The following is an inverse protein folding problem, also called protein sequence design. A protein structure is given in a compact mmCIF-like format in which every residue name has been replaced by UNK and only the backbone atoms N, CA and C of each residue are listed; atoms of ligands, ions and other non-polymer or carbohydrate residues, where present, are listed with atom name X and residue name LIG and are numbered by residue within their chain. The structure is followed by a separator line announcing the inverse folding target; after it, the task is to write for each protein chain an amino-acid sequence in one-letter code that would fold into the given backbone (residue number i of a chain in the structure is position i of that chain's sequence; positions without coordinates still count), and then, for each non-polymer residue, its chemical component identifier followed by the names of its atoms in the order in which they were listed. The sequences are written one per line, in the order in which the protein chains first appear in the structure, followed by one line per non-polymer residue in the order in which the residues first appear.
data_IF_391969372633
#
_entry.id   IF_391969372633
#
_cell.length_a   1.000
_cell.length_b   1.000
_cell.length_c   1.000
_cell.angle_alpha   90.00
_cell.angle_beta   90.00
_cell.angle_gamma   90.00
#
_symmetry.space_group_name_H-M   'P 1'
#
loop_
_entity.id
_entity.type
_entity.pdbx_description
1 polymer ?
#
# COMPACT_ATOMS: atom_id res chain seq x y z
N UNK A 1 54.07 10.31 -3.00
CA UNK A 1 52.58 10.76 -3.28
C UNK A 1 51.69 9.57 -2.83
N UNK A 2 51.25 10.03 -1.69
CA UNK A 2 50.63 8.79 -1.73
C UNK A 2 49.09 9.50 -2.09
N UNK A 3 48.44 8.32 -2.67
CA UNK A 3 46.93 8.46 -3.32
C UNK A 3 45.86 9.01 -2.77
N UNK A 4 44.95 9.45 -2.76
CA UNK A 4 43.97 10.31 -2.19
C UNK A 4 43.16 8.75 -1.87
N UNK A 5 42.27 8.60 -0.78
CA UNK A 5 41.67 7.74 -0.63
C UNK A 5 40.42 8.00 -1.11
N UNK A 6 39.82 7.31 -1.81
CA UNK A 6 38.17 7.64 -2.45
C UNK A 6 37.60 6.87 -1.24
N UNK A 7 36.72 8.28 -0.70
CA UNK A 7 35.80 8.00 0.16
C UNK A 7 34.63 7.15 -0.31
N UNK A 8 34.51 6.12 -0.59
CA UNK A 8 33.58 5.41 -1.10
C UNK A 8 31.81 6.28 -0.07
N UNK A 9 31.18 7.05 -0.59
CA UNK A 9 30.17 7.63 0.37
C UNK A 9 28.82 6.44 0.03
N UNK A 10 28.99 5.10 0.82
CA UNK A 10 27.51 4.71 0.99
C UNK A 10 26.80 5.31 1.43
N UNK A 11 25.49 5.35 0.84
CA UNK A 11 24.00 5.78 1.52
C UNK A 11 24.04 4.97 2.57
N UNK A 12 23.67 5.79 3.54
CA UNK A 12 23.56 5.16 5.01
C UNK A 12 21.91 4.29 5.01
N UNK A 13 22.13 3.11 5.34
CA UNK A 13 21.27 2.36 5.64
C UNK A 13 20.15 3.29 6.46
N UNK A 14 18.76 2.44 6.07
CA UNK A 14 17.51 2.97 6.15
C UNK A 14 17.22 3.02 7.64
N UNK A 15 17.86 1.54 7.48
CA UNK A 15 17.37 0.64 9.06
C UNK A 15 18.27 1.05 10.73
N UNK A 16 17.71 1.91 11.42
CA UNK A 16 17.87 2.33 12.76
C UNK A 16 19.55 1.48 13.14
N UNK A 17 20.02 1.66 13.76
CA UNK A 17 21.07 1.43 14.48
C UNK A 17 20.87 0.16 15.64
N UNK A 18 21.04 -1.55 15.32
CA UNK A 18 21.34 -2.07 16.15
C UNK A 18 19.57 -2.29 15.96
N UNK A 19 19.06 -1.89 15.45
CA UNK A 19 17.30 -2.34 14.87
C UNK A 19 17.45 -4.32 14.47
N UNK A 20 16.61 -4.80 14.90
CA UNK A 20 16.20 -5.91 14.26
C UNK A 20 14.74 -6.18 13.92
N UNK A 21 14.69 -6.60 12.85
CA UNK A 21 13.16 -7.36 12.45
C UNK A 21 12.95 -8.08 13.63
N UNK A 22 11.02 -7.86 13.92
CA UNK A 22 10.23 -9.10 15.68
C UNK A 22 9.31 -9.35 14.27
N UNK A 23 8.65 -10.19 15.05
CA UNK A 23 7.71 -10.88 14.74
C UNK A 23 6.67 -10.80 15.74
N UNK A 24 5.75 -9.94 15.98
CA UNK A 24 4.66 -9.58 16.64
C UNK A 24 3.62 -10.12 17.04
N UNK A 25 2.65 -10.37 16.20
CA UNK A 25 2.29 -11.73 15.96
C UNK A 25 1.67 -12.44 15.04
N UNK A 26 1.20 -13.62 15.06
CA UNK A 26 1.22 -14.62 14.26
C UNK A 26 -0.10 -15.47 14.19
N UNK A 27 -0.15 -16.28 13.08
CA UNK A 27 -1.39 -17.10 13.24
C UNK A 27 -2.83 -16.48 12.05
N UNK A 28 -1.76 -15.71 11.03
CA UNK A 28 -2.93 -15.08 10.24
C UNK A 28 -3.26 -15.99 9.04
N UNK A 29 -3.84 -16.36 8.11
CA UNK A 29 -3.80 -16.96 6.76
C UNK A 29 -3.15 -16.18 5.63
N UNK A 30 -3.81 -14.90 5.71
CA UNK A 30 -2.80 -13.64 4.36
C UNK A 30 -2.89 -12.55 5.21
N UNK A 31 -1.94 -12.12 5.81
CA UNK A 31 -1.33 -10.47 5.78
C UNK A 31 -1.65 -9.45 5.17
N UNK A 32 -2.48 -8.47 5.01
CA UNK A 32 -2.50 -7.97 3.67
C UNK A 32 -2.82 -6.64 4.00
N UNK A 33 -2.52 -5.17 3.25
CA UNK A 33 -3.21 -4.23 3.38
C UNK A 33 -2.81 -2.98 5.19
N UNK A 34 -1.69 -3.39 5.36
CA UNK A 34 -1.32 -2.40 6.08
C UNK A 34 -1.34 -0.95 5.97
N UNK A 35 -1.63 -0.40 6.62
CA UNK A 35 -2.04 0.83 7.00
C UNK A 35 -2.14 1.50 8.32
N UNK A 36 -1.79 2.93 8.68
CA UNK A 36 -1.48 3.64 10.03
C UNK A 36 -2.39 4.53 10.39
N UNK A 37 -3.36 4.85 11.76
CA UNK A 37 -4.02 6.04 11.65
C UNK A 37 -2.84 7.00 12.16
N UNK A 38 -3.62 8.32 12.53
CA UNK A 38 -2.96 9.24 13.06
C UNK A 38 -2.47 9.03 14.35
N UNK A 39 -2.61 8.36 14.94
CA UNK A 39 -2.21 8.06 16.63
C UNK A 39 -1.26 7.00 15.94
N UNK A 40 -0.94 6.32 15.27
CA UNK A 40 0.02 5.55 14.76
C UNK A 40 0.02 4.26 15.22
N UNK A 41 -1.19 3.75 15.72
CA UNK A 41 -1.59 2.41 15.20
C UNK A 41 -1.84 1.72 14.06
N UNK A 42 -1.56 0.37 14.07
CA UNK A 42 -1.17 -0.26 12.71
C UNK A 42 -2.47 -1.08 12.68
N UNK A 43 -3.24 -0.98 11.14
CA UNK A 43 -4.57 -1.58 11.10
C UNK A 43 -4.06 -2.77 9.54
N UNK A 44 -4.25 -3.90 9.41
CA UNK A 44 -3.67 -4.67 8.43
C UNK A 44 -5.04 -5.43 8.70
N UNK A 45 -5.32 -6.25 6.83
CA UNK A 45 -6.33 -7.53 6.64
C UNK A 45 -5.68 -8.76 7.20
N UNK A 46 -6.67 -9.74 7.37
CA UNK A 46 -6.73 -10.97 7.35
C UNK A 46 -7.63 -11.30 6.29
N UNK A 47 -7.13 -11.43 4.95
CA UNK A 47 -8.54 -11.51 4.22
C UNK A 47 -8.80 -12.79 4.33
N UNK A 48 -8.52 -13.65 4.02
CA UNK A 48 -8.96 -15.35 4.03
C UNK A 48 -9.80 -15.73 5.47
N UNK A 49 -9.35 -15.12 6.17
CA UNK A 49 -10.18 -14.87 7.52
C UNK A 49 -11.30 -13.73 7.70
N UNK A 50 -11.37 -12.96 6.45
CA UNK A 50 -12.81 -11.79 6.54
C UNK A 50 -12.55 -10.86 7.80
N UNK A 51 -11.46 -10.81 8.01
CA UNK A 51 -11.19 -9.47 9.21
C UNK A 51 -10.07 -9.09 8.92
N UNK A 52 -10.45 -7.12 9.56
CA UNK A 52 -9.45 -6.37 9.81
C UNK A 52 -9.35 -6.52 11.21
N UNK A 53 -7.91 -6.56 11.26
CA UNK A 53 -7.15 -5.95 12.67
C UNK A 53 -6.49 -5.29 12.99
N UNK A 54 -6.32 -4.62 14.35
CA UNK A 54 -5.47 -4.11 14.67
C UNK A 54 -4.41 -4.15 15.58
N UNK A 55 -3.41 -3.01 15.63
CA UNK A 55 -2.13 -3.49 16.39
C UNK A 55 -1.92 -1.97 17.21
N UNK A 56 -2.17 -1.56 18.19
CA UNK A 56 -2.55 -0.27 18.76
C UNK A 56 -1.06 -0.09 18.90
N UNK A 57 -0.54 1.47 19.51
CA UNK A 57 0.86 1.56 19.80
C UNK A 57 0.70 1.19 21.27
N UNK A 58 0.41 0.75 22.17
CA UNK A 58 0.48 0.08 23.36
C UNK A 58 1.02 -1.39 22.83
N UNK A 59 1.31 -1.59 22.02
CA UNK A 59 1.87 -3.35 21.62
C UNK A 59 0.51 -4.82 21.94
N UNK A 60 -1.13 -4.01 21.51
CA UNK A 60 -1.72 -4.50 21.62
C UNK A 60 -2.49 -5.24 20.13
N UNK A 61 -2.98 -6.50 20.15
CA UNK A 61 -3.69 -7.22 18.89
C UNK A 61 -4.99 -7.47 19.16
N UNK A 62 -6.06 -6.96 18.17
CA UNK A 62 -7.10 -6.95 18.54
C UNK A 62 -7.86 -6.93 17.28
N UNK A 63 -9.22 -7.76 16.82
CA UNK A 63 -9.93 -6.96 15.75
C UNK A 63 -10.72 -6.24 15.71
N UNK A 64 -10.55 -5.26 14.51
CA UNK A 64 -11.02 -3.72 14.30
C UNK A 64 -12.48 -4.37 13.67
N UNK A 65 -12.59 -5.11 12.82
CA UNK A 65 -13.79 -5.48 11.98
C UNK A 65 -13.96 -6.96 11.81
N UNK A 66 -14.90 -7.74 11.74
CA UNK A 66 -15.54 -9.12 11.34
C UNK A 66 -17.08 -8.41 11.36
N UNK A 67 -17.38 -9.40 10.35
CA UNK A 67 -16.51 -9.31 8.28
C UNK A 67 -16.32 -8.00 8.44
N UNK A 68 -15.56 -8.38 6.81
CA UNK A 68 -14.35 -7.22 6.97
C UNK A 68 -14.85 -6.82 5.33
N UNK A 69 -15.57 -8.10 4.08
CA UNK A 69 -15.76 -7.96 2.86
C UNK A 69 -14.36 -8.16 2.31
N UNK A 70 -13.59 -9.60 3.18
CA UNK A 70 -12.13 -9.45 2.54
C UNK A 70 -11.37 -8.24 2.04
N UNK A 71 -11.52 -7.64 2.50
CA UNK A 71 -10.68 -6.14 2.37
C UNK A 71 -9.46 -6.67 2.18
N UNK A 72 -8.34 -5.99 1.26
CA UNK A 72 -7.19 -6.12 0.87
C UNK A 72 -6.25 -4.75 1.26
N UNK A 73 -6.07 -4.26 0.25
CA UNK A 73 -5.68 -2.88 0.29
C UNK A 73 -6.29 -1.68 1.35
N UNK A 74 -5.36 -1.21 2.10
CA UNK A 74 -6.40 -0.11 3.11
C UNK A 74 -5.59 1.25 3.14
N UNK A 75 -6.02 2.76 3.23
CA UNK A 75 -5.98 3.80 3.54
C UNK A 75 -6.73 4.49 4.59
N UNK A 76 -5.92 4.95 5.45
CA UNK A 76 -6.69 6.27 5.60
C UNK A 76 -7.15 7.53 5.23
N UNK A 77 -8.09 8.05 5.71
CA UNK A 77 -8.35 9.75 4.64
C UNK A 77 -8.10 10.65 6.04
N UNK A 78 -8.18 11.84 5.51
CA UNK A 78 -8.36 12.75 6.43
C UNK A 78 -9.22 13.10 8.02
N UNK A 79 -10.30 12.36 7.37
CA UNK A 79 -10.94 12.43 8.61
C UNK A 79 -11.23 11.23 9.21
N UNK A 80 -10.32 10.62 9.39
CA UNK A 80 -9.83 9.03 10.14
C UNK A 80 -10.94 7.85 9.68
N UNK A 81 -11.35 7.67 8.27
CA UNK A 81 -12.29 6.85 8.11
C UNK A 81 -11.28 6.18 7.27
N UNK A 82 -11.51 4.70 7.74
CA UNK A 82 -10.55 3.50 7.09
C UNK A 82 -11.19 3.22 5.43
N UNK A 83 -10.41 3.80 4.42
CA UNK A 83 -10.89 3.09 3.14
C UNK A 83 -10.48 1.76 3.20
N UNK A 84 -11.23 1.08 2.19
CA UNK A 84 -10.83 -0.61 2.06
C UNK A 84 -11.07 -0.84 1.01
N UNK A 85 -10.33 -1.80 0.09
CA UNK A 85 -10.45 -2.55 -1.24
C UNK A 85 -11.39 -3.78 -0.69
N UNK A 86 -12.94 -3.59 -0.59
CA UNK A 86 -13.68 -4.90 -0.12
C UNK A 86 -13.73 -6.03 -1.44
N UNK A 87 -12.81 -6.83 -1.33
CA UNK A 87 -12.60 -7.65 -2.69
C UNK A 87 -13.93 -8.99 -2.54
N UNK A 88 -14.61 -9.09 -1.37
CA UNK A 88 -15.64 -9.89 -1.54
C UNK A 88 -16.53 -9.53 -2.15
N UNK A 89 -16.90 -8.26 -2.94
CA UNK A 89 -17.89 -8.05 -3.56
C UNK A 89 -17.38 -6.73 -4.70
N UNK A 90 -15.95 -7.11 -4.60
CA UNK A 90 -15.45 -5.64 -5.70
C UNK A 90 -15.87 -4.68 -5.44
N UNK A 91 -15.62 -3.96 -4.37
CA UNK A 91 -16.21 -2.90 -3.64
C UNK A 91 -14.93 -2.16 -3.13
N UNK A 92 -14.94 -0.84 -3.30
CA UNK A 92 -13.79 0.31 -2.70
C UNK A 92 -15.07 0.82 -1.10
N UNK A 93 -14.79 0.77 -0.18
CA UNK A 93 -15.42 1.24 1.23
C UNK A 93 -14.94 2.16 1.85
N UNK A 94 -15.51 3.48 2.55
CA UNK A 94 -15.19 3.86 3.71
C UNK A 94 -15.87 3.49 4.93
N UNK A 95 -14.95 3.75 5.96
CA UNK A 95 -15.67 2.65 7.16
C UNK A 95 -15.12 3.84 8.43
N UNK A 96 -15.99 3.85 9.22
CA UNK A 96 -15.67 4.49 10.24
C UNK A 96 -15.17 4.13 11.15
N UNK A 97 -14.77 4.90 12.05
CA UNK A 97 -14.03 4.71 13.49
C UNK A 97 -14.67 3.74 14.14
N UNK A 98 -16.89 3.57 14.29
CA UNK A 98 -17.45 2.56 15.04
C UNK A 98 -17.69 1.14 14.09
N UNK A 99 -16.93 0.87 13.03
CA UNK A 99 -16.82 -0.34 12.04
C UNK A 99 -17.74 0.08 11.22
N UNK A 100 -18.85 0.79 11.08
CA UNK A 100 -19.95 0.91 9.61
C UNK A 100 -19.05 1.35 8.49
N UNK A 101 -19.77 1.27 7.40
CA UNK A 101 -19.23 1.04 6.26
C UNK A 101 -19.74 1.89 4.74
N UNK A 102 -19.92 2.47 3.77
CA UNK A 102 -20.07 3.26 3.22
C UNK A 102 -19.11 2.59 1.84
N UNK A 103 -20.53 2.25 0.80
CA UNK A 103 -19.62 1.67 -0.59
C UNK A 103 -19.21 2.83 -1.27
N UNK A 104 -18.08 3.58 -1.82
CA UNK A 104 -17.39 4.70 -2.79
C UNK A 104 -17.51 4.29 -4.10
N UNK A 105 -17.46 3.16 -4.10
CA UNK A 105 -16.92 2.40 -5.95
C UNK A 105 -17.75 1.18 -6.15
N UNK A 106 -18.18 0.13 -6.91
CA UNK A 106 -18.26 -1.11 -7.36
C UNK A 106 -18.21 -1.33 -8.94
N UNK A 107 -18.42 -0.48 -9.75
CA UNK A 107 -18.26 -0.56 -10.87
C UNK A 107 -17.98 0.56 -11.68
N UNK A 108 -17.73 0.35 -12.45
CA UNK A 108 -16.97 1.17 -14.15
C UNK A 108 -17.56 1.04 -15.22
N UNK A 109 -18.03 1.75 -16.00
CA UNK A 109 -18.93 1.95 -17.15
C UNK A 109 -20.01 0.45 -17.25
N UNK A 110 -20.54 0.74 -16.06
CA UNK A 110 -21.65 -0.24 -15.77
C UNK A 110 -21.67 -1.76 -16.09
N UNK A 111 -20.08 -2.38 -15.61
CA UNK A 111 -19.84 -3.19 -15.38
C UNK A 111 -19.14 -3.43 -13.51
N UNK A 112 -19.03 -4.97 -12.98
CA UNK A 112 -18.21 -4.77 -11.64
C UNK A 112 -16.55 -4.20 -12.03
N UNK A 113 -16.07 -4.16 -10.70
CA UNK A 113 -14.45 -3.80 -10.89
C UNK A 113 -14.00 -5.29 -10.71
N UNK A 114 -12.68 -5.38 -10.92
CA UNK A 114 -11.76 -7.07 -11.81
C UNK A 114 -11.93 -7.21 -10.02
N UNK A 115 -12.04 -6.72 -9.33
CA UNK A 115 -11.20 -6.45 -7.53
C UNK A 115 -10.55 -5.73 -7.21
N UNK A 116 -10.73 -4.27 -6.70
CA UNK A 116 -9.67 -3.20 -6.36
C UNK A 116 -9.18 -3.71 -5.11
N UNK A 117 -7.88 -3.55 -5.29
CA UNK A 117 -6.59 -4.15 -4.82
C UNK A 117 -5.78 -3.26 -3.58
N UNK A 118 -5.49 -2.08 -3.63
CA UNK A 118 -4.99 -1.02 -2.66
C UNK A 118 -5.27 0.50 -3.25
N UNK A 119 -4.95 0.97 -2.43
CA UNK A 119 -5.83 2.70 -2.54
C UNK A 119 -4.87 3.20 -2.14
N UNK A 120 -4.80 4.33 -2.52
CA UNK A 120 -4.30 5.74 -1.75
C UNK A 120 -5.12 7.24 -2.11
N UNK A 121 -4.97 7.93 -0.71
CA UNK A 121 -5.62 9.13 -0.59
C UNK A 121 -5.10 10.25 -1.05
N UNK A 122 -5.27 11.24 -1.87
CA UNK A 122 -4.49 12.63 -1.67
C UNK A 122 -5.06 13.57 -0.64
N UNK A 123 -4.09 14.23 -0.69
CA UNK A 123 -4.37 15.70 0.57
C UNK A 123 -5.63 16.42 0.04
N UNK A 124 -5.99 16.28 -0.82
CA UNK A 124 -7.77 16.87 -1.51
C UNK A 124 -8.85 15.91 -1.34
N UNK A 125 -8.60 14.99 -0.85
CA UNK A 125 -9.96 13.83 -0.82
C UNK A 125 -9.85 13.08 -2.18
N UNK A 126 -9.38 13.00 -3.32
CA UNK A 126 -9.29 12.43 -4.01
C UNK A 126 -8.87 11.11 -4.01
N UNK A 127 -9.07 9.83 -4.67
CA UNK A 127 -8.68 8.42 -4.21
C UNK A 127 -7.95 7.80 -5.78
N UNK A 128 -7.05 7.37 -5.44
CA UNK A 128 -6.44 6.33 -6.81
C UNK A 128 -6.48 5.09 -6.21
N UNK A 129 -7.39 3.80 -6.67
CA UNK A 129 -7.27 2.78 -6.50
C UNK A 129 -6.40 1.62 -7.69
N UNK A 130 -5.83 0.25 -7.30
CA UNK A 130 -5.94 -0.31 -8.60
C UNK A 130 -6.84 -1.66 -8.66
N UNK A 131 -7.24 -1.95 -10.00
CA UNK A 131 -8.11 -3.11 -9.98
C UNK A 131 -7.05 -3.90 -10.23
N UNK A 132 -6.15 -5.06 -10.51
CA UNK A 132 -6.15 -6.37 -10.98
C UNK A 132 -7.21 -6.90 -10.98
N UNK A 133 -6.47 -8.22 -11.51
CA UNK A 133 -7.56 -9.49 -11.16
C UNK A 133 -6.88 -10.75 -10.93
N UNK A 134 -7.44 -10.89 -9.12
CA UNK A 134 -7.13 -12.10 -9.03
C UNK A 134 -8.06 -13.06 -8.77
N UNK A 135 -8.41 -14.40 -9.51
CA UNK A 135 -9.30 -14.66 -9.64
C UNK A 135 -9.68 -15.45 -7.80
N UNK A 136 -10.56 -15.34 -7.45
CA UNK A 136 -10.52 -15.77 -5.64
C UNK A 136 -11.49 -16.95 -5.75
N UNK A 137 -11.35 -17.48 -4.74
CA UNK A 137 -12.26 -18.55 -4.47
C UNK A 137 -13.38 -18.69 -3.97
N UNK A 138 -13.49 -17.47 -3.41
CA UNK A 138 -15.42 -16.96 -3.27
C UNK A 138 -15.79 -16.20 -3.37
N UNK A 139 -15.51 -16.22 -4.95
CA UNK A 139 -16.23 -15.54 -6.26
C UNK A 139 -16.83 -16.27 -7.03
N UNK A 140 -18.19 -16.35 -7.52
CA UNK A 140 -18.82 -17.02 -8.59
C UNK A 140 -18.67 -17.17 -9.75
N UNK A 141 -17.71 -16.20 -9.95
CA UNK A 141 -17.13 -16.20 -11.48
C UNK A 141 -15.57 -16.15 -11.59
N UNK A 142 -15.04 -16.45 -12.90
CA UNK A 142 -13.35 -16.79 -12.81
C UNK A 142 -13.05 -16.02 -13.78
N UNK A 143 -13.98 -15.41 -14.52
CA UNK A 143 -13.26 -14.30 -15.56
C UNK A 143 -13.81 -12.76 -15.67
N UNK A 144 -12.62 -12.33 -15.68
CA UNK A 144 -11.96 -10.72 -15.65
C UNK A 144 -13.50 -9.82 -15.80
N UNK A 145 -14.32 -8.85 -15.13
CA UNK A 145 -15.64 -8.07 -15.09
C UNK A 145 -15.05 -7.18 -16.55
N UNK A 146 -13.75 -6.77 -15.97
CA UNK A 146 -13.34 -5.41 -16.66
C UNK A 146 -12.76 -5.95 -17.90
N UNK A 147 -12.34 -5.19 -18.96
CA UNK A 147 -11.63 -5.11 -20.36
C UNK A 147 -10.37 -5.53 -20.13
N UNK A 148 -9.68 -4.66 -19.05
CA UNK A 148 -7.77 -4.54 -18.56
C UNK A 148 -8.18 -4.64 -17.01
N UNK A 149 -6.66 -4.42 -16.34
CA UNK A 149 -6.64 -4.44 -15.20
C UNK A 149 -5.64 -3.07 -15.15
N UNK A 150 -6.06 -1.73 -14.60
CA UNK A 150 -6.22 -0.40 -14.60
C UNK A 150 -6.39 0.46 -13.06
N UNK A 151 -5.58 1.46 -13.31
CA UNK A 151 -5.78 2.32 -11.65
C UNK A 151 -7.14 3.44 -12.31
N UNK A 152 -7.65 3.61 -11.32
CA UNK A 152 -8.97 4.38 -11.15
C UNK A 152 -9.04 5.57 -10.58
N UNK A 153 -9.39 6.07 -10.56
CA UNK A 153 -9.44 7.76 -9.74
C UNK A 153 -10.80 8.28 -9.27
N UNK A 154 -11.45 8.02 -8.41
CA UNK A 154 -12.13 8.80 -7.90
C UNK A 154 -12.57 9.76 -6.94
N UNK A 155 -12.75 11.23 -7.30
CA UNK A 155 -12.90 11.88 -6.88
C UNK A 155 -13.27 12.45 -5.30
N UNK A 156 -13.30 14.02 -4.68
CA UNK A 156 -13.38 13.61 -3.54
C UNK A 156 -15.26 14.00 -3.22
N UNK A 157 -15.74 14.84 -4.01
CA UNK A 157 -16.75 15.02 -4.33
C UNK A 157 -17.20 13.49 -4.46
N UNK A 158 -17.10 12.47 -4.86
CA UNK A 158 -17.39 10.58 -5.27
C UNK A 158 -18.40 11.44 -6.74
N UNK A 159 -17.69 12.33 -8.11
CA UNK A 159 -18.16 11.85 -8.99
C UNK A 159 -17.80 10.69 -9.44
N UNK A 160 -18.18 9.94 -10.75
CA UNK A 160 -18.50 8.30 -11.39
C UNK A 160 -16.90 8.54 -11.65
N UNK A 161 -16.87 6.92 -11.17
CA UNK A 161 -14.76 6.58 -11.44
C UNK A 161 -14.47 6.87 -12.87
N UNK A 162 -13.21 7.07 -12.64
CA UNK A 162 -12.62 7.54 -14.14
C UNK A 162 -11.21 6.54 -14.24
N UNK A 163 -11.01 5.96 -15.25
CA UNK A 163 -9.80 5.23 -15.23
C UNK A 163 -8.93 6.39 -16.26
N UNK A 164 -7.83 6.03 -15.38
CA UNK A 164 -6.62 7.19 -15.14
C UNK A 164 -5.60 6.30 -16.06
N UNK A 165 -5.68 4.92 -16.09
CA UNK A 165 -3.89 4.35 -16.84
C UNK A 165 -4.71 3.30 -18.01
N UNK A 166 -4.12 3.04 -19.08
CA UNK A 166 -4.34 2.27 -20.23
C UNK A 166 -3.50 1.37 -20.67
N UNK A 167 -2.21 1.04 -19.98
CA UNK A 167 -0.95 0.59 -20.36
C UNK A 167 -0.46 -0.30 -19.42
N UNK A 168 -1.27 -0.37 -18.12
CA UNK A 168 -0.58 -1.90 -17.59
C UNK A 168 -0.79 -2.83 -17.57
N UNK A 169 -0.06 -3.85 -16.58
CA UNK A 169 -0.28 -5.21 -16.98
C UNK A 169 -1.27 -5.95 -15.56
N UNK A 170 -0.70 -6.10 -14.39
CA UNK A 170 -1.61 -6.24 -13.16
C UNK A 170 -1.14 -5.26 -11.96
N UNK A 171 -1.59 -3.47 -12.21
CA UNK A 171 -1.29 -3.12 -11.02
C UNK A 171 -1.85 -3.24 -9.77
N UNK A 172 -0.79 -3.15 -8.80
CA UNK A 172 -0.84 -3.39 -7.12
C UNK A 172 -0.61 -2.69 -6.45
N UNK A 173 0.64 -2.58 -5.38
CA UNK A 173 0.89 -1.34 -4.74
C UNK A 173 0.79 0.08 -5.51
N UNK A 174 0.14 1.01 -4.32
CA UNK A 174 0.09 2.28 -5.28
C UNK A 174 0.82 3.26 -3.76
N UNK A 175 0.62 4.02 -4.33
CA UNK A 175 1.33 4.95 -3.30
C UNK A 175 1.33 6.57 -3.56
N UNK A 176 1.45 7.50 -3.07
CA UNK A 176 1.67 8.94 -3.61
C UNK A 176 3.08 10.05 -2.63
N UNK A 177 2.66 10.98 -3.49
CA UNK A 177 3.98 11.93 -2.49
C UNK A 177 2.68 12.86 -1.73
N UNK A 178 3.39 13.65 -0.05
CA UNK A 178 2.61 14.17 0.15
C UNK A 178 1.91 16.00 0.11
N UNK A 179 2.08 15.83 -1.12
CA UNK A 179 1.88 17.07 -1.61
C UNK A 179 0.68 16.66 -2.65
N UNK A 180 0.71 15.48 -3.17
CA UNK A 180 -0.71 15.34 -3.56
C UNK A 180 -0.24 15.54 -5.25
N UNK A 181 1.18 15.55 -5.78
CA UNK A 181 1.94 15.92 -7.02
C UNK A 181 2.03 14.74 -7.82
N UNK A 182 2.73 13.34 -6.81
CA UNK A 182 3.12 12.06 -8.02
C UNK A 182 2.42 11.16 -7.41
N UNK A 183 1.90 10.26 -8.39
CA UNK A 183 1.46 8.84 -7.93
C UNK A 183 2.80 7.73 -8.21
N UNK A 184 3.00 6.62 -7.56
CA UNK A 184 3.16 5.66 -7.91
C UNK A 184 2.69 4.00 -7.72
N UNK A 185 2.59 3.78 -9.07
CA UNK A 185 1.94 2.19 -8.96
C UNK A 185 3.04 1.21 -9.41
N UNK A 186 2.95 0.33 -8.62
CA UNK A 186 3.79 -0.89 -8.97
C UNK A 186 2.97 -1.92 -9.75
N UNK A 187 3.60 -1.88 -11.08
CA UNK A 187 3.02 -2.93 -12.17
C UNK A 187 3.54 -4.46 -12.15
N UNK A 188 2.73 -5.13 -10.92
CA UNK A 188 3.36 -6.55 -10.63
C UNK A 188 3.47 -7.87 -11.92
N UNK A 189 2.96 -7.31 -12.61
CA UNK A 189 2.91 -8.29 -13.67
C UNK A 189 3.39 -8.29 -15.03
N UNK A 190 4.19 -6.81 -14.83
CA UNK A 190 5.47 -6.01 -15.81
C UNK A 190 6.55 -6.68 -15.32
N UNK A 191 6.44 -6.45 -14.11
CA UNK A 191 7.91 -6.00 -12.77
C UNK A 191 8.17 -5.22 -12.89
N UNK A 192 7.77 -4.42 -12.78
CA UNK A 192 8.07 -2.29 -13.00
C UNK A 192 7.19 -1.55 -11.91
N UNK A 193 7.75 -1.02 -11.69
CA UNK A 193 7.16 0.58 -10.67
C UNK A 193 7.06 1.82 -11.57
N UNK A 194 6.14 2.61 -12.01
CA UNK A 194 5.86 3.54 -12.54
C UNK A 194 5.73 4.39 -11.60
N UNK A 195 6.14 6.12 -11.61
CA UNK A 195 5.55 7.58 -11.23
C UNK A 195 4.81 8.16 -12.57
N UNK A 196 4.11 8.90 -12.10
CA UNK A 196 2.57 9.49 -12.90
C UNK A 196 2.84 10.93 -11.95
N UNK A 197 2.61 12.18 -13.14
CA UNK A 197 2.47 13.58 -12.51
C UNK A 197 0.72 13.48 -12.37
N UNK A 198 0.67 13.69 -11.44
CA UNK A 198 -0.89 13.93 -11.06
C UNK A 198 -1.55 15.44 -11.47
N UNK A 199 -2.54 15.44 -12.41
CA UNK A 199 -2.87 16.76 -12.91
C UNK A 199 -4.14 16.90 -11.54
N UNK A 200 -4.28 18.26 -12.22
CA UNK A 200 -5.45 18.95 -11.22
C UNK A 200 -6.74 18.39 -11.36
N UNK A 201 -7.20 17.78 -12.22
CA UNK A 201 -8.42 17.17 -12.49
C UNK A 201 -8.37 15.60 -11.89
N UNK A 202 -7.10 15.12 -11.60
CA UNK A 202 -6.88 13.95 -10.93
C UNK A 202 -6.31 12.92 -12.25
N UNK A 203 -6.67 13.54 -13.66
CA UNK A 203 -5.47 12.74 -14.23
C UNK A 203 -4.69 12.72 -14.33
N UNK A 204 -3.95 11.71 -15.05
CA UNK A 204 -2.44 11.39 -14.88
C UNK A 204 -1.81 11.86 -16.09
N UNK A 205 -0.22 12.16 -16.20
CA UNK A 205 0.48 12.14 -17.33
C UNK A 205 1.85 11.89 -17.28
N UNK A 206 2.93 12.48 -17.90
CA UNK A 206 4.27 12.56 -17.53
C UNK A 206 4.89 10.84 -16.49
N UNK A 207 4.28 9.60 -17.15
CA UNK A 207 4.86 8.15 -16.75
C UNK A 207 6.26 8.12 -17.19
N UNK A 208 6.91 7.54 -15.85
CA UNK A 208 8.00 7.54 -15.98
C UNK A 208 8.29 6.03 -15.30
N UNK A 209 9.19 5.27 -15.61
CA UNK A 209 9.92 4.10 -14.86
C UNK A 209 11.07 4.59 -13.34
N UNK A 210 10.60 3.77 -12.47
CA UNK A 210 11.05 4.33 -11.13
C UNK A 210 11.85 3.41 -11.29
N UNK A 211 11.25 2.22 -11.05
CA UNK A 211 12.79 1.01 -10.86
C UNK A 211 11.83 -0.54 -11.68
N UNK A 212 13.27 -1.51 -11.84
CA UNK A 212 12.88 -2.80 -12.83
C UNK A 212 12.26 -3.79 -11.74
N UNK A 213 11.45 -3.46 -10.85
CA UNK A 213 10.90 -4.31 -10.13
C UNK A 213 9.56 -4.02 -9.78
N UNK A 214 8.49 -5.43 -9.73
CA UNK A 214 6.69 -4.83 -9.18
C UNK A 214 6.52 -4.73 -7.75
N UNK A 215 5.49 -4.65 -6.86
CA UNK A 215 5.50 -4.94 -5.98
C UNK A 215 3.85 -5.12 -5.43
N UNK A 216 3.89 -6.04 -4.54
CA UNK A 216 2.15 -6.47 -4.05
C UNK A 216 2.04 -4.99 -3.35
N UNK A 217 2.30 -4.76 -1.86
CA UNK A 217 2.27 -2.99 -1.59
C UNK A 217 3.25 -2.31 -1.77
N UNK A 218 3.06 -1.21 -1.38
CA UNK A 218 4.18 -0.44 -1.09
C UNK A 218 4.53 1.02 -0.35
N UNK A 219 4.96 1.53 0.24
CA UNK A 219 5.20 2.55 0.86
C UNK A 219 6.40 3.93 0.78
N UNK A 220 6.56 5.09 1.16
CA UNK A 220 7.38 5.93 0.67
C UNK A 220 7.76 6.50 2.02
N UNK A 221 9.61 7.41 2.69
CA UNK A 221 9.86 7.59 3.89
C UNK A 221 9.76 9.15 2.98
N UNK A 222 10.05 10.19 4.26
CA UNK A 222 10.85 11.41 3.95
C UNK A 222 11.84 11.69 3.61
N UNK A 223 12.48 11.25 3.28
CA UNK A 223 13.34 11.36 2.25
C UNK A 223 12.78 10.63 0.75
N UNK A 224 12.52 10.34 0.62
CA UNK A 224 11.76 9.68 -0.96
C UNK A 224 12.43 8.30 -1.10
N UNK A 225 12.60 7.24 -0.25
CA UNK A 225 12.92 5.98 -0.73
C UNK A 225 11.66 5.09 -0.87
N UNK A 226 11.50 4.54 -1.95
CA UNK A 226 10.59 3.57 -2.09
C UNK A 226 10.76 2.15 -1.19
N UNK A 227 9.48 1.39 -0.21
CA UNK A 227 9.48 0.24 -0.14
C UNK A 227 8.90 -0.61 -0.98
N UNK A 228 9.66 -1.44 -1.17
CA UNK A 228 8.29 -2.54 -2.49
C UNK A 228 8.80 -3.72 -1.76
N UNK A 229 7.45 -4.71 -1.47
CA UNK A 229 7.08 -5.72 -1.08
C UNK A 229 7.12 -7.26 -1.97
N UNK A 230 7.10 -8.16 -1.38
CA UNK A 230 7.09 -9.49 -2.33
C UNK A 230 8.29 -10.46 -1.44
N UNK A 231 9.17 -11.18 -2.05
CA UNK A 231 9.99 -11.91 -1.06
C UNK A 231 10.83 -10.83 -0.01
N UNK A 232 10.65 -10.84 1.45
CA UNK A 232 10.95 -9.32 1.77
C UNK A 232 10.70 -7.88 1.55
N UNK A 233 11.19 -7.36 1.97
CA UNK A 233 11.28 -5.80 1.34
C UNK A 233 13.00 -5.35 1.19
N UNK A 234 12.28 -4.60 -0.34
CA UNK A 234 13.19 -4.08 -1.54
C UNK A 234 13.16 -2.29 -1.20
N UNK A 235 14.68 -2.08 -0.76
CA UNK A 235 14.02 -0.02 -1.04
C UNK A 235 15.20 0.42 -2.04
N UNK A 236 14.61 1.58 -2.66
CA UNK A 236 15.03 1.98 -3.55
C UNK A 236 15.13 3.40 -3.36
N UNK A 237 16.24 4.10 -3.63
CA UNK A 237 16.52 5.42 -3.53
C UNK A 237 15.38 6.35 -4.38
N UNK A 238 15.22 7.56 -4.12
CA UNK A 238 14.21 8.29 -5.13
C UNK A 238 14.82 8.65 -6.30
N UNK A 239 16.21 7.37 -6.69
CA UNK A 239 16.90 7.45 -8.16
C UNK A 239 16.34 6.27 -8.76
N UNK A 240 15.73 5.20 -7.91
CA UNK A 240 15.58 3.95 -8.59
C UNK A 240 16.78 2.88 -7.96
N UNK A 241 18.24 3.39 -7.51
CA UNK A 241 18.66 2.47 -7.11
C UNK A 241 18.83 2.04 -5.54
N UNK A 242 18.70 0.40 -5.91
CA UNK A 242 18.52 -0.35 -4.82
C UNK A 242 19.74 0.49 -3.84
N UNK A 243 19.36 0.46 -2.05
CA UNK A 243 19.60 0.95 -1.26
C UNK A 243 19.85 -0.17 0.15
N UNK A 244 18.88 -0.72 0.40
CA UNK A 244 18.99 -1.96 1.35
C UNK A 244 17.66 -3.00 0.93
N UNK A 245 17.55 -4.37 1.69
CA UNK A 245 17.01 -5.28 1.37
C UNK A 245 16.62 -6.03 2.72
N UNK A 246 15.42 -5.81 3.43
CA UNK A 246 14.71 -6.49 4.64
C UNK A 246 14.10 -8.15 4.27
N UNK A 247 15.12 -8.80 4.71
CA UNK A 247 14.80 -10.43 4.41
C UNK A 247 13.52 -10.69 5.63
N UNK A 248 12.64 -11.23 5.44
CA UNK A 248 11.60 -11.74 6.04
C UNK A 248 10.87 -13.38 6.28
N UNK A 249 11.45 -14.04 7.40
CA UNK A 249 10.91 -15.26 7.30
C UNK A 249 9.98 -16.02 6.33
N UNK A 250 8.94 -15.32 6.68
CA UNK A 250 7.95 -15.75 5.68
C UNK A 250 7.94 -15.67 4.21
N UNK A 251 7.30 -16.40 3.56
CA UNK A 251 7.27 -16.82 1.84
C UNK A 251 7.28 -15.01 0.91
N UNK A 252 6.23 -14.21 1.70
CA UNK A 252 5.68 -13.50 1.13
C UNK A 252 5.10 -12.21 1.95
N UNK A 253 5.92 -10.86 1.56
CA UNK A 253 5.28 -9.91 2.28
C UNK A 253 3.97 -9.12 1.33
N UNK A 254 3.01 -8.91 2.15
CA UNK A 254 2.02 -8.10 1.10
C UNK A 254 2.02 -6.40 1.19
N UNK A 255 1.75 -6.44 2.44
CA UNK A 255 1.89 -4.92 2.09
C UNK A 255 3.03 -4.47 3.18
N UNK A 256 2.65 -3.33 3.57
CA UNK A 256 3.59 -2.30 4.78
C UNK A 256 3.13 -1.13 4.71
N UNK A 257 3.18 -0.53 5.70
CA UNK A 257 3.21 0.75 6.92
C UNK A 257 4.15 1.56 7.74
N UNK A 258 4.41 2.73 7.72
CA UNK A 258 5.20 3.29 9.06
C UNK A 258 4.19 3.14 10.05
N UNK A 259 4.00 3.26 11.04
CA UNK A 259 3.69 3.49 12.05
C UNK A 259 4.16 3.79 13.55
N UNK A 260 3.78 3.62 14.85
CA UNK A 260 4.14 3.33 16.00
C UNK A 260 4.23 5.08 16.41
N UNK A 261 4.24 5.62 17.73
CA UNK A 261 3.97 7.13 17.94
C UNK A 261 4.97 7.97 16.89
N UNK A 262 5.94 7.45 16.61
CA UNK A 262 6.85 8.60 16.17
C UNK A 262 7.26 8.01 14.43
N UNK A 263 6.19 7.29 13.97
CA UNK A 263 6.02 6.67 12.56
C UNK A 263 7.47 6.35 11.68
N UNK A 264 8.54 6.17 13.11
CA UNK A 264 9.89 5.53 12.18
C UNK A 264 9.33 4.03 12.49
N UNK A 265 8.55 3.29 12.87
CA UNK A 265 8.71 1.71 12.89
C UNK A 265 8.10 1.19 11.04
N UNK A 266 9.06 0.33 10.27
CA UNK A 266 8.27 -0.10 9.51
C UNK A 266 7.54 -1.39 9.91
N UNK A 267 6.11 -1.38 9.81
CA UNK A 267 5.15 -2.77 10.23
C UNK A 267 4.95 -3.48 8.76
N UNK A 268 5.08 -4.73 8.70
CA UNK A 268 5.40 -5.67 7.80
C UNK A 268 4.20 -6.35 7.94
N UNK A 269 2.39 -6.31 7.04
CA UNK A 269 1.78 -7.72 6.94
C UNK A 269 2.51 -8.74 5.80
N UNK A 270 3.17 -10.09 6.57
CA UNK A 270 3.59 -10.98 5.91
C UNK A 270 2.85 -12.09 5.87
N UNK A 271 2.36 -12.95 4.97
CA UNK A 271 1.95 -14.11 4.63
C UNK A 271 1.01 -14.59 6.17
N UNK A 272 1.29 -14.89 7.31
CA UNK A 272 0.58 -15.80 8.57
C UNK A 272 1.63 -14.57 9.70
N UNK A 273 2.30 -13.01 9.41
CA UNK A 273 2.82 -12.87 10.76
C UNK A 273 2.64 -10.80 10.52
N UNK A 274 2.66 -10.70 11.67
CA UNK A 274 2.56 -9.14 11.02
C UNK A 274 3.97 -8.98 11.87
N UNK A 275 4.81 -8.33 11.30
CA UNK A 275 6.60 -7.91 11.67
C UNK A 275 6.99 -6.60 11.89
N UNK A 276 7.87 -6.26 12.21
CA UNK A 276 8.05 -4.50 12.67
C UNK A 276 9.33 -4.48 12.62
N UNK A 277 9.75 -3.50 12.23
CA UNK A 277 11.19 -2.97 12.21
C UNK A 277 11.97 -1.54 12.26
N UNK A 278 12.05 -1.01 13.39
CA UNK A 278 12.75 0.21 13.11
C UNK A 278 13.81 0.58 12.66
N UNK A 279 12.98 2.35 12.20
CA UNK A 279 14.21 2.92 11.08
C UNK A 279 14.75 4.02 11.37
N UNK A 280 15.81 4.94 10.76
CA UNK A 280 16.03 6.30 10.92
C UNK A 280 15.50 6.84 10.87
N UNK A 281 14.33 6.90 9.32
CA UNK A 281 13.12 7.45 8.74
C UNK A 281 11.96 7.47 9.04
N UNK A 282 11.21 8.15 8.72
CA UNK A 282 10.12 8.35 9.00
C UNK A 282 8.58 7.94 7.68
N UNK A 283 7.46 7.75 7.40
CA UNK A 283 7.25 7.51 6.57
C UNK A 283 6.63 8.82 6.04
N UNK A 284 6.65 9.00 4.72
CA UNK A 284 6.18 10.50 4.27
C UNK A 284 4.87 10.96 4.33
N UNK A 285 3.98 10.30 4.75
CA UNK A 285 2.65 10.66 5.27
C UNK A 285 2.58 10.04 6.35
N UNK A 286 3.47 10.05 7.06
CA UNK A 286 3.66 10.30 9.37
C UNK A 286 3.20 12.59 8.92
N UNK A 287 1.74 12.27 10.07
CA UNK A 287 0.72 13.46 10.61
C UNK A 287 2.18 14.31 10.50
N UNK A 288 1.32 15.27 9.68
CA UNK A 288 1.51 17.13 9.44
C UNK A 288 1.31 17.35 10.80
#
# INVERSE_FOLDING_TARGET
MPSPAQTTNSTPSVIAEGAKLELLAGGFKFAEGATCDAAGNVFFTDQPNNRIMEWSVEGKLSTFLQPAGRANGMYFDAQGNLLACADEKTELWSITPDGKHTVLAKEFDGKPLNGPNDVWVRPDGGMYLTDPFYDRPWWDYHIRPQDSEQVYFLSADRQPLRRVTADLNKPNGISGTPDGKTLFVADIGAGKTYAYDIQTDGTLAGKRLVCQMGSDGMTVDNEGNFYLTGRGVTVFDKTGKRIEKIDVAEPWVGNLCFGGKDHQTLFLAASKGLYAIHLRVKGANAAK
#
